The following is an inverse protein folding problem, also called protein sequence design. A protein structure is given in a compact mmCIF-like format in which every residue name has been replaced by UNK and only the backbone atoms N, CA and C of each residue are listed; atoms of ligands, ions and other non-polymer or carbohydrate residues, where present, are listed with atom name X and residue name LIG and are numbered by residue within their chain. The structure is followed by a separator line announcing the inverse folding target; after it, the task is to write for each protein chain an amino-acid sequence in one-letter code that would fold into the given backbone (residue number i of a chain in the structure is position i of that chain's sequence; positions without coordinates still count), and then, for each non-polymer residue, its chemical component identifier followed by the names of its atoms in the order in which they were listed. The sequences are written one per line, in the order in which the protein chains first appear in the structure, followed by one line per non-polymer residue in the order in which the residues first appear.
data_IF_242874465301
#
_entry.id   IF_242874465301
#
_cell.length_a   1.000
_cell.length_b   1.000
_cell.length_c   1.000
_cell.angle_alpha   90.00
_cell.angle_beta   90.00
_cell.angle_gamma   90.00
#
_symmetry.space_group_name_H-M   'P 1'
#
loop_
_entity.id
_entity.type
_entity.pdbx_description
1 polymer ?
#
# COMPACT_ATOMS: atom_id res chain seq x y z
N UNK A 1 3.27 -29.24 -8.56
CA UNK A 1 2.73 -28.24 -7.63
C UNK A 1 2.10 -26.94 -7.44
N UNK A 2 1.43 -26.98 -8.34
CA UNK A 2 1.01 -25.12 -8.77
C UNK A 2 0.24 -24.46 -8.15
N UNK A 3 1.10 -23.60 -8.39
CA UNK A 3 0.99 -21.75 -7.41
C UNK A 3 -0.18 -21.57 -8.11
N UNK A 4 -1.46 -21.26 -7.19
CA UNK A 4 -3.00 -20.53 -7.90
C UNK A 4 -2.01 -18.84 -8.06
N UNK A 5 -2.00 -18.71 -9.24
CA UNK A 5 -2.47 -16.76 -9.28
C UNK A 5 -3.74 -16.32 -8.91
N UNK A 6 -3.48 -16.57 -7.52
CA UNK A 6 -4.79 -15.70 -7.10
C UNK A 6 -4.43 -14.07 -7.55
N UNK A 7 -5.76 -14.06 -8.66
CA UNK A 7 -5.85 -12.78 -9.16
C UNK A 7 -6.32 -11.67 -8.04
N UNK A 8 -5.72 -10.51 -8.11
CA UNK A 8 -6.16 -9.64 -6.97
C UNK A 8 -7.69 -9.55 -6.55
N UNK A 9 -7.77 -10.31 -5.51
CA UNK A 9 -8.93 -9.67 -5.22
C UNK A 9 -9.37 -8.36 -4.68
N UNK A 10 -10.47 -7.43 -5.54
CA UNK A 10 -10.42 -5.96 -5.40
C UNK A 10 -10.96 -5.65 -4.10
N UNK A 11 -12.34 -6.61 -4.02
CA UNK A 11 -12.76 -6.31 -2.33
C UNK A 11 -11.91 -6.58 -0.94
N UNK A 12 -11.10 -7.84 -1.21
CA UNK A 12 -10.61 -7.92 -0.05
C UNK A 12 -9.50 -6.85 0.01
N UNK A 13 -8.81 -6.44 -0.63
CA UNK A 13 -7.63 -4.98 -1.17
C UNK A 13 -8.23 -3.83 -0.68
N UNK A 14 -9.50 -3.67 -0.92
CA UNK A 14 -10.18 -2.58 -0.57
C UNK A 14 -10.49 -2.69 1.26
N UNK A 15 -10.84 -3.33 1.54
CA UNK A 15 -11.59 -3.40 3.02
C UNK A 15 -10.34 -3.62 3.44
N UNK A 16 -9.19 -4.46 3.19
CA UNK A 16 -7.73 -4.94 4.03
C UNK A 16 -7.21 -3.52 3.89
N UNK A 17 -6.73 -2.63 3.19
CA UNK A 17 -6.55 -1.42 2.81
C UNK A 17 -7.20 -0.64 3.90
N UNK A 18 -7.90 -0.73 3.82
CA UNK A 18 -9.17 0.47 5.22
C UNK A 18 -8.99 -0.27 6.12
N UNK A 19 -8.99 -1.29 6.79
CA UNK A 19 -8.63 -1.72 8.12
C UNK A 19 -7.08 -1.70 8.35
N UNK A 20 -6.36 -1.85 7.73
CA UNK A 20 -4.66 -1.50 8.05
C UNK A 20 -4.47 -0.18 8.24
N UNK A 21 -5.00 0.90 7.48
CA UNK A 21 -5.09 2.54 7.46
C UNK A 21 -5.57 2.94 8.88
N UNK A 22 -6.87 2.13 9.37
CA UNK A 22 -7.90 2.08 10.64
C UNK A 22 -8.53 2.96 9.82
N UNK A 23 -9.03 3.19 8.69
CA UNK A 23 -9.76 4.35 7.93
C UNK A 23 -11.14 4.60 8.38
N UNK A 24 -11.55 6.12 8.18
CA UNK A 24 -13.17 6.03 9.13
C UNK A 24 -13.68 6.14 7.76
N UNK A 25 -14.73 5.06 8.06
CA UNK A 25 -15.92 5.02 6.61
C UNK A 25 -17.39 4.99 7.13
N UNK A 26 -17.66 5.33 5.46
CA UNK A 26 -19.55 5.51 6.09
C UNK A 26 -20.43 3.91 5.31
N UNK A 27 -20.25 3.47 5.75
CA UNK A 27 -21.40 2.47 5.05
C UNK A 27 -23.06 2.84 4.89
N UNK A 28 -23.21 2.84 3.74
CA UNK A 28 -24.92 2.85 3.47
C UNK A 28 -25.30 1.59 3.03
N UNK A 29 -26.20 1.40 4.35
CA UNK A 29 -26.93 0.20 3.82
C UNK A 29 -28.45 0.19 2.84
N UNK A 30 -28.54 -1.20 2.11
CA UNK A 30 -29.89 -0.71 1.49
C UNK A 30 -31.14 -0.20 2.04
N UNK A 31 -31.30 -0.17 3.29
CA UNK A 31 -32.41 0.03 4.00
C UNK A 31 -32.50 1.68 3.82
N UNK A 32 -31.25 2.37 3.29
CA UNK A 32 -30.69 4.08 3.07
C UNK A 32 -29.99 4.60 4.83
N UNK A 33 -30.15 3.36 5.92
CA UNK A 33 -29.66 3.86 7.16
C UNK A 33 -27.87 3.54 6.44
N UNK A 34 -27.24 5.40 7.31
CA UNK A 34 -25.90 5.11 7.38
C UNK A 34 -25.49 4.66 8.50
N UNK A 35 -24.18 3.97 8.59
CA UNK A 35 -23.02 3.66 9.38
C UNK A 35 -22.01 4.06 9.55
N UNK A 36 -21.28 5.05 10.82
CA UNK A 36 -19.97 5.13 10.51
C UNK A 36 -18.79 4.55 11.23
N UNK A 37 -17.82 3.99 10.90
CA UNK A 37 -17.06 3.83 11.78
C UNK A 37 -15.69 3.24 11.17
N UNK A 38 -14.74 2.11 11.79
CA UNK A 38 -13.52 1.47 11.36
C UNK A 38 -13.73 0.27 10.91
N UNK A 39 -13.09 -0.51 10.32
CA UNK A 39 -13.45 -1.91 9.61
C UNK A 39 -12.46 -2.33 11.06
N UNK A 40 -13.01 -3.48 11.68
CA UNK A 40 -12.51 -4.03 12.91
C UNK A 40 -11.93 -5.76 11.70
N UNK A 41 -12.54 -6.17 11.38
CA UNK A 41 -12.33 -7.29 10.54
C UNK A 41 -13.88 -7.76 9.54
N UNK A 42 -13.04 -8.47 8.58
CA UNK A 42 -14.30 -8.64 7.78
C UNK A 42 -14.05 -10.38 7.05
N UNK A 43 -15.01 -10.68 6.82
CA UNK A 43 -15.08 -12.05 5.88
C UNK A 43 -15.73 -12.35 4.60
N UNK A 44 -15.90 -13.48 4.24
CA UNK A 44 -16.93 -13.58 2.51
C UNK A 44 -17.71 -12.74 2.79
N UNK A 45 -18.50 -13.09 3.78
CA UNK A 45 -19.92 -12.35 3.73
C UNK A 45 -20.08 -11.22 4.99
N UNK A 46 -19.50 -10.39 6.14
CA UNK A 46 -19.28 -10.05 6.76
C UNK A 46 -18.65 -8.95 7.04
N UNK A 47 -18.42 -7.91 7.27
CA UNK A 47 -17.89 -6.94 8.06
C UNK A 47 -18.10 -6.66 9.51
N UNK A 48 -17.09 -6.55 10.36
CA UNK A 48 -16.98 -5.99 11.61
C UNK A 48 -16.84 -4.50 12.02
N UNK A 49 -17.78 -3.51 12.17
CA UNK A 49 -17.02 -2.26 12.30
C UNK A 49 -16.91 -2.01 13.68
N UNK A 50 -15.78 -0.36 14.23
CA UNK A 50 -15.99 -0.34 15.32
C UNK A 50 -16.16 1.07 15.59
N UNK A 51 -17.48 1.41 16.18
CA UNK A 51 -17.29 2.93 16.46
C UNK A 51 -17.66 3.04 18.14
N UNK A 52 -17.26 3.98 19.01
CA UNK A 52 -17.38 4.34 20.38
C UNK A 52 -17.37 3.49 21.21
N UNK A 53 -16.29 2.28 20.62
CA UNK A 53 -16.09 1.53 21.81
C UNK A 53 -17.32 0.30 21.46
N UNK A 54 -17.83 0.75 21.11
CA UNK A 54 -18.89 -0.72 20.29
C UNK A 54 -18.65 -1.34 19.32
N UNK A 55 -18.89 -3.20 19.03
CA UNK A 55 -19.01 -3.29 17.83
C UNK A 55 -19.90 -4.26 17.38
N UNK A 56 -20.45 -3.61 15.97
CA UNK A 56 -21.37 -4.71 15.24
C UNK A 56 -20.79 -5.35 14.09
N UNK A 57 -21.55 -6.46 13.94
CA UNK A 57 -21.27 -7.00 12.48
C UNK A 57 -22.69 -6.94 11.48
N UNK A 58 -22.14 -6.71 10.43
CA UNK A 58 -23.06 -6.31 9.12
C UNK A 58 -22.54 -7.30 8.21
N UNK A 59 -23.79 -7.89 7.29
CA UNK A 59 -24.08 -8.58 6.48
C UNK A 59 -23.55 -8.01 5.40
N UNK A 60 -22.96 -8.18 4.32
CA UNK A 60 -22.61 -7.81 3.12
C UNK A 60 -23.84 -7.17 1.99
N UNK A 61 -24.81 -8.57 2.01
CA UNK A 61 -26.38 -8.19 1.37
C UNK A 61 -26.95 -6.75 2.00
N UNK A 62 -26.67 -6.89 3.17
CA UNK A 62 -27.34 -5.70 3.66
C UNK A 62 -27.10 -4.21 2.98
N UNK A 63 -25.48 -4.11 2.07
CA UNK A 63 -24.38 -3.12 2.21
C UNK A 63 -24.56 -2.94 0.98
N UNK A 64 -25.68 -0.97 0.36
CA UNK A 64 -25.50 -0.71 -0.41
C UNK A 64 -23.89 -0.17 -1.11
N UNK A 65 -23.41 0.87 -0.13
CA UNK A 65 -21.87 1.01 -0.54
C UNK A 65 -21.57 1.55 0.35
N UNK A 66 -19.48 1.37 0.23
CA UNK A 66 -18.74 1.80 1.47
C UNK A 66 -18.21 2.93 1.06
N UNK A 67 -17.41 4.01 1.21
CA UNK A 67 -17.26 5.47 1.48
C UNK A 67 -15.86 5.50 2.47
N UNK A 68 -14.78 5.90 1.89
CA UNK A 68 -13.46 6.23 2.66
C UNK A 68 -13.51 8.00 2.75
N UNK A 69 -13.59 8.67 4.32
CA UNK A 69 -13.41 9.49 4.71
C UNK A 69 -12.26 10.71 4.22
N UNK A 70 -11.23 9.90 4.05
CA UNK A 70 -10.14 10.99 3.58
C UNK A 70 -9.60 10.38 2.40
N UNK A 71 -8.55 11.05 1.45
CA UNK A 71 -8.09 10.95 -0.02
C UNK A 71 -7.32 9.19 0.12
N UNK A 72 -8.00 7.94 0.58
CA UNK A 72 -7.48 7.02 0.31
C UNK A 72 -6.74 6.75 -0.96
N UNK A 73 -5.00 6.52 -1.15
CA UNK A 73 -3.85 6.57 -2.30
C UNK A 73 -4.43 5.54 -3.01
N UNK A 74 -5.32 6.11 -4.07
CA UNK A 74 -6.21 5.88 -5.44
C UNK A 74 -5.43 4.35 -6.11
N UNK A 75 -4.64 4.16 -5.74
CA UNK A 75 -3.65 2.69 -5.53
C UNK A 75 -3.93 1.23 -5.66
N UNK A 76 -5.44 1.02 -6.08
CA UNK A 76 -5.76 0.12 -6.10
C UNK A 76 -5.25 -0.82 -7.65
N UNK A 77 -4.00 -0.97 -7.69
CA UNK A 77 -3.24 -1.42 -9.08
C UNK A 77 -4.07 -2.62 -9.58
N UNK A 78 -4.72 -1.92 -10.49
CA UNK A 78 -5.65 -2.86 -11.35
C UNK A 78 -4.56 -4.06 -12.22
N UNK A 79 -3.36 -3.54 -12.51
CA UNK A 79 -2.70 -3.83 -13.89
C UNK A 79 -1.91 -5.68 -13.29
N UNK A 80 -2.05 -6.24 -12.22
CA UNK A 80 -0.90 -6.90 -11.93
C UNK A 80 -1.55 -8.32 -12.02
N UNK A 81 -2.53 -8.33 -12.94
CA UNK A 81 -2.67 -9.56 -13.68
C UNK A 81 -3.01 -10.09 -15.00
N UNK A 82 -1.81 -8.71 -15.45
CA UNK A 82 -1.65 -9.38 -17.14
C UNK A 82 0.10 -9.53 -17.55
N UNK A 83 0.94 -9.17 -16.88
CA UNK A 83 2.48 -9.11 -17.63
C UNK A 83 3.58 -10.22 -16.71
N UNK A 84 3.26 -11.03 -17.68
CA UNK A 84 4.71 -12.07 -17.44
C UNK A 84 5.81 -11.18 -17.75
N UNK A 85 6.76 -10.91 -16.51
CA UNK A 85 8.14 -10.91 -16.69
C UNK A 85 8.86 -12.40 -17.05
N UNK A 86 8.79 -11.95 -17.91
CA UNK A 86 9.70 -12.89 -19.50
C UNK A 86 10.87 -12.87 -18.67
N UNK A 87 11.75 -14.01 -18.29
CA UNK A 87 12.98 -14.52 -18.41
C UNK A 87 13.76 -13.87 -19.56
N UNK A 88 14.95 -13.19 -19.57
CA UNK A 88 16.40 -13.84 -20.35
C UNK A 88 17.45 -14.68 -19.67
N UNK A 89 17.28 -15.56 -19.93
CA UNK A 89 18.33 -16.34 -19.15
C UNK A 89 19.47 -15.69 -20.06
N UNK A 90 21.14 -16.18 -18.45
CA UNK A 90 22.01 -16.40 -19.15
C UNK A 90 22.90 -15.54 -20.07
N UNK A 91 24.00 -14.82 -19.24
CA UNK A 91 25.75 -15.07 -19.71
C UNK A 91 26.22 -14.75 -18.83
N UNK A 92 26.80 -15.55 -17.49
CA UNK A 92 28.72 -15.69 -16.82
C UNK A 92 28.94 -17.08 -18.09
N UNK A 93 30.42 -16.88 -17.94
CA UNK A 93 32.14 -15.72 -17.69
C UNK A 93 32.95 -15.23 -18.70
N UNK A 94 33.99 -14.69 -18.00
CA UNK A 94 35.01 -14.34 -18.70
C UNK A 94 35.73 -13.55 -18.41
N UNK A 95 36.92 -13.24 -16.82
CA UNK A 95 38.23 -13.49 -17.51
C UNK A 95 38.44 -11.66 -18.01
N UNK A 96 39.59 -10.94 -17.63
CA UNK A 96 40.72 -10.96 -16.85
C UNK A 96 41.08 -9.41 -16.35
N UNK A 97 42.26 -9.04 -15.69
CA UNK A 97 42.67 -8.12 -15.12
C UNK A 97 44.04 -7.33 -15.76
N UNK A 98 43.82 -5.65 -15.05
CA UNK A 98 44.96 -4.79 -15.37
C UNK A 98 44.74 -3.58 -14.17
N UNK A 99 45.09 -3.24 -13.26
CA UNK A 99 46.32 -2.13 -13.21
C UNK A 99 45.45 -0.77 -13.60
N UNK A 100 46.27 0.28 -12.49
CA UNK A 100 46.81 0.46 -11.86
C UNK A 100 46.74 2.11 -11.38
N UNK A 101 47.21 2.34 -10.20
CA UNK A 101 47.23 2.90 -9.01
C UNK A 101 46.86 4.61 -9.61
N UNK A 102 46.66 5.60 -8.60
CA UNK A 102 47.01 7.08 -8.30
C UNK A 102 46.57 7.54 -6.86
N UNK A 103 46.87 7.89 -5.80
CA UNK A 103 46.38 8.29 -4.76
C UNK A 103 45.86 9.65 -4.31
N UNK A 104 46.07 10.14 -3.12
CA UNK A 104 44.71 11.22 -2.55
C UNK A 104 45.21 12.65 -2.54
N UNK A 105 44.19 13.38 -2.89
CA UNK A 105 44.23 14.94 -2.56
C UNK A 105 43.14 15.44 -1.48
N UNK A 106 43.67 16.06 -1.31
CA UNK A 106 43.27 16.49 0.10
C UNK A 106 42.33 17.57 0.38
N UNK A 107 41.28 17.27 1.57
CA UNK A 107 40.27 18.06 1.67
C UNK A 107 40.94 19.68 2.76
N UNK A 108 40.55 20.49 2.57
CA UNK A 108 40.75 21.77 2.55
C UNK A 108 39.66 22.03 3.50
N UNK A 109 39.81 23.07 4.87
CA UNK A 109 38.56 23.30 5.27
C UNK A 109 37.58 24.54 4.72
N UNK A 110 36.66 24.43 4.68
CA UNK A 110 35.44 26.04 3.93
C UNK A 110 35.23 27.06 4.82
N UNK A 111 35.24 28.40 3.86
CA UNK A 111 35.53 29.53 4.70
C UNK A 111 34.21 29.64 5.16
N UNK A 112 34.79 30.62 6.03
CA UNK A 112 33.79 31.74 7.17
C UNK A 112 32.98 32.59 6.89
N UNK A 113 32.14 32.18 7.44
CA UNK A 113 30.59 33.06 6.68
C UNK A 113 30.98 34.67 6.93
N UNK A 114 29.65 35.75 5.81
CA UNK A 114 30.07 37.36 6.48
C UNK A 114 29.25 37.75 7.98
N UNK A 115 29.41 38.59 7.81
CA UNK A 115 28.92 39.20 9.18
C UNK A 115 27.40 39.36 9.62
N UNK A 116 27.18 39.68 10.69
CA UNK A 116 25.84 40.00 11.08
C UNK A 116 26.02 41.54 11.14
N UNK A 117 24.50 41.77 10.41
CA UNK A 117 24.01 43.35 10.53
C UNK A 117 23.55 43.93 11.88
N UNK A 118 24.01 45.42 12.00
CA UNK A 118 23.49 45.98 13.03
C UNK A 118 23.08 47.46 12.21
#
# INVERSE_FOLDING_TARGET
MDKDHEGINIQDSYLGRARKDRAWLTVFLNSGKKIVGRIKSFDRYTVILEERGGEQMIFKHAIATISVSRNFGNSINFDKAGRRSGTPGREAPGEGPAGEEHGPLLSGPPPAKPPAAD
#
